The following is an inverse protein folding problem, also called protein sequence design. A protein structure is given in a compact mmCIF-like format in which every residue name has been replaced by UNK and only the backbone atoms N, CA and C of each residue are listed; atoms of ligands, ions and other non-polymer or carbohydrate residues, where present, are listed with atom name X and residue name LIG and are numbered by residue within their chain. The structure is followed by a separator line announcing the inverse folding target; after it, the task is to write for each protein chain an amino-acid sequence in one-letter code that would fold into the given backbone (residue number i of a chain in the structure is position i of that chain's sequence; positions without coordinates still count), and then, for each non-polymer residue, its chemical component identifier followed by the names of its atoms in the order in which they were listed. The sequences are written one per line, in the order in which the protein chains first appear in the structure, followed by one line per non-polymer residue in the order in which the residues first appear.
data_IF_625436021232
#
_entry.id   IF_625436021232
#
_cell.length_a   1.000
_cell.length_b   1.000
_cell.length_c   1.000
_cell.angle_alpha   90.00
_cell.angle_beta   90.00
_cell.angle_gamma   90.00
#
_symmetry.space_group_name_H-M   'P 1'
#
loop_
_entity.id
_entity.type
_entity.pdbx_description
1 polymer ?
#
# COMPACT_ATOMS: atom_id res chain seq x y z
N UNK A 1 13.88 9.36 -13.76
CA UNK A 1 13.97 8.03 -12.54
C UNK A 1 12.61 7.15 -12.95
N UNK A 2 12.89 6.01 -12.79
CA UNK A 2 11.11 5.43 -13.66
C UNK A 2 10.56 4.66 -12.73
N UNK A 3 9.36 4.68 -12.58
CA UNK A 3 8.56 4.54 -11.87
C UNK A 3 7.97 2.96 -12.34
N UNK A 4 7.95 1.75 -12.07
CA UNK A 4 7.87 0.31 -12.49
C UNK A 4 6.51 0.07 -11.90
N UNK A 5 5.16 -0.50 -12.55
CA UNK A 5 3.92 -0.75 -11.85
C UNK A 5 3.46 -1.90 -12.94
N UNK A 6 2.91 -2.87 -12.56
CA UNK A 6 2.13 -3.97 -12.79
C UNK A 6 0.96 -3.64 -13.17
N UNK A 7 0.19 -3.74 -14.29
CA UNK A 7 -1.28 -3.47 -14.86
C UNK A 7 -1.79 -4.37 -15.61
N UNK A 8 -3.02 -4.48 -16.16
CA UNK A 8 -3.35 -5.39 -16.67
C UNK A 8 -4.26 -4.67 -17.74
N UNK A 9 -4.83 -3.63 -17.05
CA UNK A 9 -5.93 -2.47 -18.15
C UNK A 9 -5.20 -1.46 -17.45
N UNK A 10 -5.37 -0.09 -18.00
CA UNK A 10 -5.66 1.10 -17.83
C UNK A 10 -6.73 1.70 -17.03
N UNK A 11 -7.97 1.70 -17.25
CA UNK A 11 -9.52 1.65 -17.16
C UNK A 11 -9.76 1.38 -15.67
N UNK A 12 -8.88 1.02 -15.19
CA UNK A 12 -9.19 0.37 -13.58
C UNK A 12 -8.29 1.82 -12.55
N UNK A 13 -9.05 1.73 -11.75
CA UNK A 13 -9.02 2.06 -10.14
C UNK A 13 -8.50 3.45 -10.64
N UNK A 14 -6.80 3.84 -10.46
CA UNK A 14 -6.41 5.72 -10.44
C UNK A 14 -5.41 5.77 -11.46
N UNK A 15 -5.13 4.56 -12.34
CA UNK A 15 -3.95 4.32 -13.10
C UNK A 15 -4.08 5.27 -14.13
N UNK A 16 -5.07 6.08 -14.46
CA UNK A 16 -5.43 7.18 -15.60
C UNK A 16 -4.45 8.31 -14.41
N UNK A 17 -5.07 8.54 -13.30
CA UNK A 17 -4.15 9.82 -12.66
C UNK A 17 -3.11 9.64 -11.88
N UNK A 18 -2.55 8.06 -11.91
CA UNK A 18 -0.29 7.72 -11.89
C UNK A 18 -0.16 7.85 -12.68
N UNK A 19 -0.76 7.80 -14.20
CA UNK A 19 0.23 8.04 -15.81
C UNK A 19 -0.08 9.75 -15.44
N UNK A 20 -0.89 10.62 -14.99
CA UNK A 20 -0.96 12.12 -15.52
C UNK A 20 -0.39 12.40 -14.35
N UNK A 21 0.21 12.06 -12.99
CA UNK A 21 1.21 12.53 -11.71
C UNK A 21 2.79 12.28 -12.25
N UNK A 22 2.63 10.61 -12.86
CA UNK A 22 4.03 10.93 -13.40
C UNK A 22 4.73 11.82 -14.16
N UNK A 23 3.93 12.19 -15.14
CA UNK A 23 4.36 13.00 -16.44
C UNK A 23 4.05 14.35 -15.63
N UNK A 24 3.74 14.55 -14.83
CA UNK A 24 3.59 15.96 -14.08
C UNK A 24 4.82 15.93 -13.42
N UNK A 25 5.74 14.99 -12.86
CA UNK A 25 6.70 15.43 -11.98
C UNK A 25 7.74 14.47 -12.55
N UNK A 26 8.23 14.53 -13.68
CA UNK A 26 8.86 14.09 -14.72
C UNK A 26 9.10 12.74 -14.33
N UNK A 27 8.69 11.69 -14.04
CA UNK A 27 8.96 9.94 -13.75
C UNK A 27 8.05 9.57 -14.91
N UNK A 28 9.55 8.46 -15.57
CA UNK A 28 8.87 7.60 -16.05
C UNK A 28 8.16 6.41 -16.10
N UNK A 29 6.97 6.19 -16.40
CA UNK A 29 5.62 5.16 -15.71
C UNK A 29 6.24 4.04 -17.05
N UNK A 30 6.73 2.96 -16.39
CA UNK A 30 6.94 2.04 -16.96
C UNK A 30 6.08 0.78 -16.53
N UNK A 31 4.99 0.66 -17.58
CA UNK A 31 3.67 -0.20 -16.91
C UNK A 31 4.22 -1.80 -18.03
N UNK A 32 4.01 -2.67 -16.90
CA UNK A 32 3.79 -3.87 -17.53
C UNK A 32 2.90 -5.17 -17.17
N UNK A 33 2.34 -5.94 -18.07
CA UNK A 33 1.20 -6.84 -18.37
C UNK A 33 0.13 -6.17 -18.57
N UNK A 34 0.26 -4.99 -19.59
CA UNK A 34 -0.99 -4.62 -20.00
C UNK A 34 -1.37 -6.03 -21.12
N UNK A 35 -2.72 -6.43 -20.97
CA UNK A 35 -3.44 -7.25 -22.13
C UNK A 35 -3.30 -8.52 -21.18
N UNK A 36 -2.39 -8.47 -20.16
CA UNK A 36 -2.18 -10.06 -19.99
C UNK A 36 -3.62 -10.37 -18.63
N UNK A 37 -3.83 -11.79 -19.00
CA UNK A 37 -4.73 -12.35 -17.68
C UNK A 37 -4.13 -12.14 -16.28
N UNK A 38 -4.73 -11.24 -15.16
CA UNK A 38 -4.20 -11.42 -14.16
C UNK A 38 -4.26 -12.72 -13.58
N UNK A 39 -3.00 -13.03 -13.38
CA UNK A 39 -2.23 -14.42 -12.46
C UNK A 39 -2.33 -14.52 -10.69
N UNK A 40 -2.50 -13.41 -10.11
CA UNK A 40 -2.71 -13.47 -9.05
C UNK A 40 -1.39 -12.27 -8.60
N UNK A 41 -0.94 -12.04 -7.47
CA UNK A 41 0.34 -11.35 -7.04
C UNK A 41 1.66 -11.88 -7.43
N UNK A 42 1.92 -12.61 -7.81
CA UNK A 42 3.35 -13.99 -7.62
C UNK A 42 3.82 -13.07 -9.51
N UNK A 43 3.05 -12.73 -10.11
CA UNK A 43 2.52 -12.10 -11.20
C UNK A 43 3.73 -11.09 -11.71
N UNK A 44 3.49 -9.75 -10.18
CA UNK A 44 3.67 -8.68 -10.42
C UNK A 44 5.32 -9.17 -9.86
N UNK A 45 5.89 -9.95 -8.70
CA UNK A 45 6.96 -9.92 -8.95
C UNK A 45 8.05 -10.45 -9.98
N UNK A 46 7.01 -11.20 -10.89
CA UNK A 46 8.09 -12.21 -12.03
C UNK A 46 8.04 -11.27 -12.83
N UNK A 47 7.13 -10.34 -13.50
CA UNK A 47 7.30 -9.19 -14.85
C UNK A 47 8.31 -8.04 -13.97
N UNK A 48 8.16 -7.55 -12.48
CA UNK A 48 9.48 -6.82 -12.39
C UNK A 48 10.85 -7.70 -12.27
N UNK A 49 11.01 -8.84 -12.02
CA UNK A 49 12.17 -9.13 -12.07
C UNK A 49 12.85 -9.58 -13.47
N UNK A 50 11.71 -9.80 -14.34
CA UNK A 50 12.37 -10.16 -16.06
C UNK A 50 12.37 -8.45 -16.61
N UNK A 51 11.86 -7.66 -16.04
CA UNK A 51 11.93 -6.04 -16.44
C UNK A 51 13.88 -5.24 -15.74
N UNK A 52 13.86 -5.66 -14.59
CA UNK A 52 14.77 -5.66 -13.76
C UNK A 52 16.10 -6.23 -14.59
N UNK A 53 16.29 -7.28 -15.30
CA UNK A 53 17.41 -7.70 -15.34
C UNK A 53 18.00 -6.61 -16.80
N UNK A 54 17.07 -6.03 -17.22
CA UNK A 54 17.01 -5.41 -18.29
C UNK A 54 17.79 -3.99 -18.01
N UNK A 55 18.31 -3.40 -16.91
CA UNK A 55 18.49 -2.27 -15.95
C UNK A 55 20.05 -2.42 -15.93
N UNK A 56 20.62 -1.19 -15.27
CA UNK A 56 21.80 -0.73 -14.22
C UNK A 56 21.74 -1.23 -12.85
N UNK A 57 22.19 -1.96 -12.65
CA UNK A 57 22.32 -2.43 -10.78
C UNK A 57 22.48 -1.49 -9.66
N UNK A 58 22.97 0.25 -10.54
CA UNK A 58 23.43 1.46 -9.60
C UNK A 58 21.82 1.80 -9.76
N UNK A 59 20.85 1.63 -11.06
CA UNK A 59 19.94 2.81 -11.10
C UNK A 59 18.65 2.95 -9.82
N UNK A 60 18.30 4.00 -9.64
CA UNK A 60 17.26 3.95 -8.58
C UNK A 60 15.76 3.90 -9.18
N UNK A 61 15.30 3.31 -8.89
CA UNK A 61 13.64 2.64 -9.22
C UNK A 61 12.71 2.87 -8.07
N UNK A 62 11.44 3.24 -8.54
CA UNK A 62 10.03 2.65 -8.50
C UNK A 62 9.60 1.79 -8.30
N UNK A 63 9.37 1.04 -7.48
CA UNK A 63 7.78 -0.63 -7.80
C UNK A 63 6.71 0.01 -7.01
N UNK A 64 5.59 0.35 -8.00
CA UNK A 64 4.11 0.69 -6.39
C UNK A 64 3.13 0.02 -7.55
N UNK A 65 2.26 -0.20 -6.52
CA UNK A 65 0.73 -0.52 -7.49
C UNK A 65 0.12 0.51 -8.36
N UNK A 66 -0.42 -0.03 -9.15
CA UNK A 66 -0.89 0.67 -10.02
C UNK A 66 -2.08 1.39 -10.41
N UNK A 67 -2.87 1.02 -9.57
CA UNK A 67 -4.75 1.86 -9.61
C UNK A 67 -4.77 1.84 -8.24
N UNK A 68 -3.85 2.44 -7.61
CA UNK A 68 -4.14 2.98 -5.98
C UNK A 68 -3.13 3.89 -5.11
N UNK A 69 -2.02 4.18 -6.32
CA UNK A 69 -1.02 5.07 -5.86
C UNK A 69 -1.26 6.19 -6.99
N UNK A 70 -0.51 7.62 -6.42
CA UNK A 70 -0.66 8.75 -6.46
C UNK A 70 1.25 9.37 -6.76
N UNK A 71 1.62 10.08 -7.63
CA UNK A 71 3.17 10.93 -6.89
C UNK A 71 2.78 11.96 -6.93
N UNK A 72 3.46 12.75 -5.88
CA UNK A 72 3.15 14.02 -5.16
C UNK A 72 4.70 14.86 -5.41
N UNK A 73 5.62 14.47 -5.42
CA UNK A 73 6.77 15.19 -5.71
C UNK A 73 7.59 14.61 -6.94
N UNK A 74 8.77 16.04 -7.52
CA UNK A 74 9.51 15.91 -8.78
C UNK A 74 10.41 14.45 -8.13
N UNK A 75 11.21 14.19 -9.45
CA UNK A 75 11.96 12.95 -9.75
C UNK A 75 13.28 13.17 -8.65
N UNK A 76 13.74 14.30 -9.28
CA UNK A 76 14.72 14.90 -8.41
C UNK A 76 14.25 14.96 -6.53
N UNK A 77 13.38 15.63 -6.77
CA UNK A 77 13.11 15.80 -4.87
C UNK A 77 13.04 14.65 -3.86
N UNK A 78 12.36 13.33 -5.05
CA UNK A 78 12.44 12.03 -4.26
C UNK A 78 13.52 11.50 -4.30
N UNK A 79 14.58 11.48 -5.44
CA UNK A 79 15.64 11.07 -5.11
C UNK A 79 16.85 11.72 -4.24
N UNK A 80 16.76 13.03 -4.34
CA UNK A 80 17.22 13.26 -2.92
C UNK A 80 16.77 13.03 -1.54
N UNK A 81 15.81 12.93 -1.50
CA UNK A 81 15.07 12.36 -0.04
C UNK A 81 15.61 11.62 0.20
N UNK A 82 15.65 9.96 -0.82
CA UNK A 82 15.66 8.49 -1.01
C UNK A 82 17.04 8.80 -0.60
N UNK A 83 18.31 9.35 -0.96
CA UNK A 83 19.73 9.23 -0.64
C UNK A 83 20.22 9.63 0.65
N UNK A 84 19.27 9.98 1.47
CA UNK A 84 19.11 10.75 3.26
C UNK A 84 19.20 9.07 3.96
N UNK A 85 18.62 8.08 3.36
CA UNK A 85 18.33 6.86 3.96
C UNK A 85 19.77 6.03 3.83
N UNK A 86 20.00 5.45 4.72
CA UNK A 86 21.63 4.59 4.75
C UNK A 86 20.81 3.65 4.38
N UNK A 87 19.62 3.06 3.95
CA UNK A 87 19.74 1.65 3.50
C UNK A 87 19.89 1.84 1.21
N UNK A 88 19.21 0.52 1.50
CA UNK A 88 19.21 0.25 -0.52
C UNK A 88 18.34 0.48 -0.71
N UNK A 89 17.40 -0.21 0.42
CA UNK A 89 15.65 0.03 -0.08
C UNK A 89 14.90 0.40 0.82
N UNK A 90 14.02 0.97 0.79
CA UNK A 90 12.99 1.85 1.68
C UNK A 90 11.22 1.28 1.29
N UNK A 91 10.99 0.63 2.16
CA UNK A 91 9.48 -0.05 1.92
C UNK A 91 8.50 1.19 2.73
N UNK A 92 7.37 1.29 1.96
CA UNK A 92 6.07 1.92 2.57
C UNK A 92 5.99 1.17 3.70
N UNK A 93 5.40 1.73 5.21
CA UNK A 93 4.59 0.96 6.18
C UNK A 93 3.34 1.03 6.05
N UNK A 94 2.60 -0.24 6.28
CA UNK A 94 1.44 0.02 6.53
C UNK A 94 0.72 0.23 8.17
N UNK A 95 -0.36 1.26 8.40
CA UNK A 95 -0.29 1.13 9.29
C UNK A 95 -1.64 0.50 9.77
N UNK A 96 -2.53 0.71 10.93
CA UNK A 96 -3.41 0.37 11.52
C UNK A 96 -3.71 -1.16 12.08
N UNK A 97 -4.35 -0.84 13.16
CA UNK A 97 -4.72 -1.98 14.24
C UNK A 97 -5.20 -3.27 13.21
N UNK A 98 -6.63 -3.45 12.01
CA UNK A 98 -6.78 -4.29 11.50
C UNK A 98 -5.41 -5.14 10.48
N UNK A 99 -4.46 -4.40 9.94
CA UNK A 99 -3.41 -5.18 9.51
C UNK A 99 -2.41 -5.63 10.62
N UNK A 100 -2.39 -5.25 11.54
CA UNK A 100 -1.47 -5.90 12.75
C UNK A 100 -2.40 -6.84 13.28
N UNK A 101 -3.39 -7.14 12.94
CA UNK A 101 -4.50 -8.44 13.48
C UNK A 101 -4.18 -9.42 12.55
N UNK A 102 -4.32 -9.03 11.25
CA UNK A 102 -4.56 -10.17 10.44
C UNK A 102 -2.89 -10.53 9.85
N UNK A 103 -1.92 -9.92 10.15
CA UNK A 103 -0.57 -10.39 9.99
C UNK A 103 0.13 -10.71 11.67
N UNK A 104 -0.84 -10.91 12.50
CA UNK A 104 -0.08 -10.92 14.43
C UNK A 104 1.30 -11.63 13.74
N UNK A 105 1.57 -12.44 13.05
CA UNK A 105 2.79 -13.29 12.95
C UNK A 105 4.06 -12.55 13.05
N UNK A 106 4.47 -11.01 12.14
CA UNK A 106 4.98 -10.00 12.23
C UNK A 106 5.32 -9.45 12.79
N UNK A 107 5.12 -9.17 14.30
CA UNK A 107 4.76 -8.09 15.42
C UNK A 107 5.48 -7.00 15.79
N UNK A 108 6.11 -6.20 14.91
CA UNK A 108 6.96 -4.95 14.28
C UNK A 108 6.94 -4.16 13.65
N UNK A 109 7.01 -5.01 12.22
CA UNK A 109 7.06 -4.00 11.29
C UNK A 109 6.22 -4.55 10.19
N UNK A 110 4.69 -4.04 9.88
CA UNK A 110 4.27 -4.50 8.72
C UNK A 110 4.69 -3.67 7.24
N UNK A 111 5.14 -4.19 6.46
CA UNK A 111 5.56 -3.79 5.42
C UNK A 111 4.57 -3.49 4.42
N UNK A 112 3.92 -2.79 3.70
CA UNK A 112 3.35 -2.33 2.26
C UNK A 112 4.29 -2.81 1.28
N UNK A 113 3.36 -4.03 0.46
CA UNK A 113 4.11 -4.20 -0.88
C UNK A 113 4.09 -3.53 -1.91
N UNK A 114 2.73 -2.46 -1.75
CA UNK A 114 2.53 -1.49 -2.75
C UNK A 114 3.30 -0.61 -3.34
N UNK A 115 4.48 -0.21 -2.13
CA UNK A 115 5.31 0.86 -2.78
C UNK A 115 6.84 0.94 -2.34
N UNK A 116 7.47 0.93 -2.81
CA UNK A 116 8.90 0.29 -2.57
C UNK A 116 9.65 1.43 -3.43
N UNK A 117 11.05 2.07 -3.10
CA UNK A 117 12.31 2.62 -3.74
C UNK A 117 13.36 2.02 -3.46
N UNK A 118 14.54 1.72 -4.25
CA UNK A 118 15.50 1.13 -3.97
C UNK A 118 16.19 1.31 -5.58
N UNK A 119 18.08 0.57 -4.81
CA UNK A 119 18.74 0.00 -6.06
C UNK A 119 18.34 -1.10 -6.49
N UNK A 120 18.62 -0.80 -8.02
CA UNK A 120 18.09 -2.25 -8.52
C UNK A 120 18.55 -3.60 -8.45
N UNK A 121 20.15 -3.36 -8.09
CA UNK A 121 20.44 -4.67 -7.55
C UNK A 121 20.00 -5.32 -6.13
N UNK A 122 19.77 -4.42 -5.26
CA UNK A 122 19.38 -4.81 -4.31
C UNK A 122 17.50 -5.28 -3.91
N UNK A 123 16.75 -5.10 -4.94
CA UNK A 123 15.58 -5.54 -5.15
C UNK A 123 15.85 -6.81 -5.82
N UNK A 124 16.43 -6.93 -7.13
CA UNK A 124 16.75 -8.19 -7.36
C UNK A 124 17.13 -9.35 -6.77
N UNK A 125 18.20 -9.11 -5.61
CA UNK A 125 17.98 -9.88 -4.57
C UNK A 125 16.92 -10.14 -4.11
N UNK A 126 16.34 -9.30 -3.44
CA UNK A 126 14.54 -9.42 -2.78
C UNK A 126 14.28 -10.20 -3.33
N UNK A 127 13.57 -10.06 -4.98
CA UNK A 127 12.87 -10.98 -5.29
C UNK A 127 13.78 -12.18 -5.40
N UNK A 128 14.68 -12.40 -5.98
CA UNK A 128 15.43 -13.80 -5.43
C UNK A 128 15.02 -14.40 -4.36
N UNK A 129 15.01 -13.74 -3.00
CA UNK A 129 14.95 -14.47 -1.34
C UNK A 129 13.76 -14.80 -1.71
N UNK A 130 12.93 -14.08 -2.10
CA UNK A 130 10.99 -14.47 -2.12
C UNK A 130 10.79 -15.81 -3.23
N UNK A 131 11.72 -15.92 -4.09
CA UNK A 131 11.25 -17.11 -5.24
C UNK A 131 12.35 -18.70 -4.19
N UNK A 132 13.28 -18.20 -3.23
CA UNK A 132 13.73 -19.10 -3.09
C UNK A 132 12.52 -19.69 -1.62
N UNK A 133 11.37 -18.83 -1.26
CA UNK A 133 10.48 -19.54 -0.33
C UNK A 133 9.22 -19.65 -0.85
N UNK A 134 9.37 -20.10 -2.45
CA UNK A 134 8.20 -20.09 -3.58
C UNK A 134 7.00 -21.55 -2.80
N UNK A 135 7.77 -22.18 -2.46
CA UNK A 135 7.14 -23.54 -2.15
C UNK A 135 5.93 -22.77 -0.64
N UNK A 136 6.84 -21.90 0.32
CA UNK A 136 5.87 -21.55 1.41
C UNK A 136 4.63 -20.45 0.97
N UNK A 137 5.35 -20.13 -0.09
CA UNK A 137 4.69 -18.46 -0.97
C UNK A 137 3.01 -19.52 -1.37
N UNK A 138 3.61 -20.59 -2.37
CA UNK A 138 2.30 -21.18 -2.52
C UNK A 138 1.43 -21.38 -1.70
N UNK A 139 1.74 -22.01 -0.72
CA UNK A 139 0.71 -22.41 0.63
C UNK A 139 0.06 -21.43 1.47
N UNK A 140 0.89 -19.79 0.92
CA UNK A 140 0.27 -18.72 1.55
C UNK A 140 -1.01 -18.10 0.14
N UNK A 141 -1.46 -18.70 -0.64
CA UNK A 141 -2.07 -18.45 -2.04
C UNK A 141 -1.41 -17.33 -2.49
N UNK A 142 -0.07 -17.13 -2.90
CA UNK A 142 0.89 -16.39 -3.63
C UNK A 142 0.58 -14.79 -3.05
N UNK A 143 0.05 -14.28 -1.50
CA UNK A 143 -0.14 -13.51 -1.09
C UNK A 143 1.06 -12.43 -1.08
N UNK A 144 1.48 -11.09 -1.52
CA UNK A 144 2.75 -10.10 -1.58
C UNK A 144 3.02 -10.20 -0.58
N UNK A 145 2.29 -9.52 0.28
CA UNK A 145 2.37 -8.93 1.84
C UNK A 145 2.72 -10.09 2.85
N UNK A 146 2.46 -10.88 2.65
CA UNK A 146 2.32 -12.47 3.86
C UNK A 146 3.88 -12.72 3.67
N UNK A 147 4.16 -13.00 1.82
CA UNK A 147 5.42 -13.57 1.59
C UNK A 147 6.82 -12.99 1.92
N UNK A 148 6.46 -11.24 1.98
CA UNK A 148 7.68 -10.45 2.25
C UNK A 148 8.29 -10.11 3.60
N UNK A 149 6.74 -10.41 4.58
CA UNK A 149 6.62 -10.36 6.11
C UNK A 149 7.44 -11.71 6.52
N UNK A 150 7.70 -13.09 5.72
CA UNK A 150 8.07 -14.08 6.05
C UNK A 150 9.44 -14.44 5.80
N UNK A 151 9.76 -13.39 4.53
CA UNK A 151 10.90 -13.16 4.22
C UNK A 151 12.34 -12.56 5.26
N UNK A 152 11.15 -11.36 5.44
CA UNK A 152 11.95 -10.36 6.13
C UNK A 152 12.28 -11.08 7.84
N UNK A 153 11.82 -12.16 8.28
CA UNK A 153 11.78 -12.88 9.01
C UNK A 153 12.95 -13.75 9.04
N UNK A 154 12.78 -14.56 8.12
CA UNK A 154 13.91 -15.46 7.63
C UNK A 154 15.13 -15.22 7.10
N UNK A 155 15.44 -13.65 6.28
CA UNK A 155 16.52 -13.25 6.07
C UNK A 155 16.19 -12.12 6.69
N UNK A 156 16.57 -11.77 8.21
CA UNK A 156 16.46 -10.53 8.82
C UNK A 156 17.57 -9.90 8.55
N UNK A 157 18.90 -10.75 8.40
CA UNK A 157 20.41 -10.04 8.15
C UNK A 157 20.24 -9.18 6.97
N UNK A 158 19.82 -10.12 5.73
CA UNK A 158 19.60 -8.55 4.33
C UNK A 158 18.55 -7.61 4.84
N UNK A 159 17.72 -8.17 5.82
CA UNK A 159 16.38 -6.99 6.41
C UNK A 159 17.26 -5.59 6.90
N UNK A 160 18.01 -5.84 7.70
CA UNK A 160 19.02 -5.29 8.72
C UNK A 160 19.75 -4.25 8.00
N UNK A 161 20.50 -4.89 6.89
CA UNK A 161 21.68 -4.61 6.34
C UNK A 161 21.02 -3.53 5.46
N UNK A 162 20.46 -3.88 4.23
CA UNK A 162 19.73 -3.39 3.05
C UNK A 162 18.33 -2.62 3.09
N UNK A 163 17.61 -3.11 4.05
CA UNK A 163 15.77 -2.22 3.73
C UNK A 163 15.60 -1.28 5.23
N UNK A 164 14.88 -0.72 4.68
CA UNK A 164 14.41 0.71 5.52
C UNK A 164 12.92 0.82 5.47
N UNK A 165 12.06 0.57 6.72
CA UNK A 165 10.43 0.91 6.68
C UNK A 165 10.48 2.44 6.94
N UNK A 166 9.78 3.15 5.73
CA UNK A 166 9.40 4.35 6.57
C UNK A 166 8.09 4.13 7.38
N UNK A 167 8.18 4.06 8.76
CA UNK A 167 7.59 4.17 9.70
C UNK A 167 6.54 5.03 9.98
N UNK A 168 7.36 6.51 10.27
CA UNK A 168 6.24 7.84 9.91
C UNK A 168 5.99 8.27 9.15
N UNK A 169 5.43 7.56 7.56
CA UNK A 169 4.87 8.04 6.54
C UNK A 169 5.58 9.47 5.69
N UNK A 170 6.77 9.55 6.35
CA UNK A 170 7.04 10.80 5.89
C UNK A 170 7.50 10.90 4.51
N UNK A 171 8.10 9.61 3.93
CA UNK A 171 8.52 9.67 2.60
C UNK A 171 7.08 9.00 1.69
N UNK A 172 6.43 7.97 2.00
CA UNK A 172 5.45 7.38 1.55
C UNK A 172 3.88 7.77 2.28
N UNK A 173 2.88 8.15 2.38
CA UNK A 173 1.72 8.21 2.87
C UNK A 173 1.03 6.99 2.55
N UNK A 174 0.43 5.98 3.14
CA UNK A 174 -0.34 4.74 2.71
C UNK A 174 -1.89 4.79 3.54
N UNK A 175 -2.66 4.88 3.14
CA UNK A 175 -4.27 4.37 3.85
C UNK A 175 -4.06 3.28 3.89
N UNK A 176 -4.74 2.19 4.97
CA UNK A 176 -5.44 1.01 5.77
C UNK A 176 -6.84 1.13 5.46
N UNK A 177 -6.92 -0.39 6.08
CA UNK A 177 -8.52 -0.81 6.41
C UNK A 177 -8.83 0.27 7.94
N UNK A 178 -7.95 0.55 8.93
CA UNK A 178 -8.86 1.16 9.78
C UNK A 178 -9.37 3.01 8.94
N UNK A 179 -9.09 2.85 8.63
CA UNK A 179 -9.44 4.65 7.46
C UNK A 179 -10.87 4.22 6.97
N UNK A 180 -11.40 3.24 6.77
CA UNK A 180 -12.66 3.00 6.12
C UNK A 180 -13.45 2.83 7.18
N UNK A 181 -12.85 2.43 8.65
CA UNK A 181 -13.63 2.60 9.91
C UNK A 181 -13.62 4.34 10.32
N UNK A 182 -13.12 4.97 9.95
CA UNK A 182 -12.80 6.41 10.16
C UNK A 182 -14.15 7.40 10.30
N UNK A 183 -14.75 7.62 11.31
CA UNK A 183 -15.82 8.61 10.89
C UNK A 183 -15.67 9.47 10.72
N UNK A 184 -14.87 10.61 10.24
CA UNK A 184 -14.54 11.52 9.49
C UNK A 184 -14.87 11.27 7.80
N UNK A 185 -13.89 10.15 7.61
CA UNK A 185 -14.11 9.40 6.37
C UNK A 185 -14.97 9.03 5.79
N UNK A 186 -16.04 8.12 6.71
CA UNK A 186 -17.66 8.05 6.42
C UNK A 186 -18.37 9.21 6.10
N UNK A 187 -18.15 10.38 6.88
CA UNK A 187 -18.81 11.57 6.92
C UNK A 187 -18.38 11.86 4.93
N UNK A 188 -17.31 12.16 5.05
CA UNK A 188 -16.97 13.60 4.49
C UNK A 188 -15.74 12.53 3.43
N UNK A 189 -14.82 11.55 3.22
CA UNK A 189 -14.00 11.25 2.80
C UNK A 189 -12.52 11.79 3.34
N UNK A 190 -12.56 12.36 4.40
CA UNK A 190 -11.00 12.76 5.04
C UNK A 190 -10.01 11.33 6.21
N UNK A 191 -9.33 11.14 5.36
CA UNK A 191 -8.04 9.86 5.77
C UNK A 191 -7.23 11.02 6.73
N UNK A 192 -7.88 9.72 7.75
CA UNK A 192 -6.81 10.00 9.28
C UNK A 192 -5.11 10.17 8.65
N UNK A 193 -4.92 11.45 9.25
CA UNK A 193 -3.74 11.92 9.68
C UNK A 193 -3.18 12.43 8.10
N UNK A 194 -3.82 12.71 6.91
CA UNK A 194 -3.69 13.47 5.85
C UNK A 194 -4.41 14.90 5.50
N UNK A 195 -3.52 16.14 5.66
CA UNK A 195 -4.30 17.38 5.42
C UNK A 195 -3.85 17.96 4.14
N UNK A 196 -4.69 18.78 3.84
CA UNK A 196 -4.61 19.63 2.34
C UNK A 196 -4.30 20.84 2.85
N UNK A 197 -3.17 21.75 2.26
CA UNK A 197 -2.97 22.99 2.57
C UNK A 197 -2.14 23.56 1.51
N UNK A 198 -2.39 24.92 0.90
CA UNK A 198 -1.84 25.83 0.19
C UNK A 198 -1.73 24.91 -1.78
N UNK A 199 -2.95 23.89 -1.84
CA UNK A 199 -2.86 23.25 -2.99
C UNK A 199 -1.88 21.71 -3.35
N UNK A 200 -1.60 21.68 -1.65
CA UNK A 200 -0.40 20.50 -1.52
C UNK A 200 -0.75 19.42 -0.89
N UNK A 201 -0.69 17.98 -0.45
CA UNK A 201 -1.12 17.41 0.80
C UNK A 201 0.19 17.00 1.82
N UNK A 202 0.26 16.98 3.11
CA UNK A 202 1.12 17.14 3.74
C UNK A 202 0.23 16.01 5.15
N UNK A 203 1.56 15.13 6.08
CA UNK A 203 1.45 14.12 6.67
C UNK A 203 0.90 14.73 8.13
N UNK A 204 0.76 14.24 9.46
CA UNK A 204 0.67 14.83 10.57
C UNK A 204 1.55 15.45 11.07
N UNK A 205 3.24 15.50 10.28
CA UNK A 205 3.93 15.69 10.75
C UNK A 205 4.37 17.33 10.00
N UNK A 206 3.79 17.45 9.38
CA UNK A 206 3.66 18.80 8.11
C UNK A 206 4.76 18.34 7.14
N UNK A 207 4.96 17.13 6.60
CA UNK A 207 5.67 16.64 6.10
C UNK A 207 5.51 16.61 4.45
N UNK A 208 5.25 16.83 3.16
CA UNK A 208 4.72 16.30 2.08
C UNK A 208 5.61 15.09 1.66
N UNK A 209 4.87 14.06 1.81
CA UNK A 209 5.12 12.73 0.87
C UNK A 209 5.37 12.49 -0.62
N UNK A 210 6.55 11.78 -1.22
CA UNK A 210 6.61 11.85 -2.38
C UNK A 210 5.51 10.97 -3.14
N UNK A 211 4.80 10.19 -2.62
CA UNK A 211 3.42 9.46 -3.11
C UNK A 211 2.34 9.68 -2.34
N UNK A 212 1.19 9.48 -2.55
CA UNK A 212 -0.56 8.55 -1.99
C UNK A 212 -0.36 7.16 -2.60
N UNK A 213 -0.09 6.11 -1.48
CA UNK A 213 -1.04 4.47 -1.84
C UNK A 213 -2.15 4.66 -0.99
N UNK A 214 -3.33 4.82 -1.63
CA UNK A 214 -4.50 4.27 -1.30
C UNK A 214 -5.21 3.27 -0.97
N UNK A 215 -4.41 2.20 -0.27
CA UNK A 215 -4.39 1.15 -0.16
C UNK A 215 -6.02 0.66 0.60
N UNK A 216 -6.08 -0.59 0.62
CA UNK A 216 -7.32 -1.20 1.02
C UNK A 216 -8.50 -0.40 0.20
N UNK A 217 -8.39 0.09 -1.00
CA UNK A 217 -9.72 0.47 -1.81
C UNK A 217 -9.96 1.75 -0.65
N UNK A 218 -9.28 2.59 0.03
CA UNK A 218 -9.83 3.82 0.23
C UNK A 218 -10.19 4.72 -0.86
N UNK A 219 -11.04 5.79 -0.92
CA UNK A 219 -11.51 6.69 -1.71
C UNK A 219 -10.81 7.44 -1.56
N UNK A 220 -10.15 8.03 -2.60
CA UNK A 220 -9.09 9.30 -2.02
C UNK A 220 -9.55 10.54 -2.82
N UNK A 221 -10.87 10.74 -3.70
CA UNK A 221 -11.27 11.42 -4.61
C UNK A 221 -11.34 13.05 -3.94
N UNK A 222 -11.63 13.27 -2.68
CA UNK A 222 -11.80 14.46 -2.01
C UNK A 222 -10.19 15.13 -2.21
N UNK A 223 -9.42 14.19 -2.10
CA UNK A 223 -7.51 14.85 -2.15
C UNK A 223 -7.26 15.16 -3.27
N UNK A 224 -7.51 14.20 -4.56
CA UNK A 224 -7.50 14.03 -6.02
C UNK A 224 -8.09 15.22 -6.51
N UNK A 225 -8.99 15.24 -6.26
CA UNK A 225 -9.49 16.76 -6.67
C UNK A 225 -9.48 17.89 -6.49
N UNK A 226 -8.77 17.99 -4.93
CA UNK A 226 -7.79 19.56 -4.49
C UNK A 226 -6.77 19.52 -5.33
N UNK A 227 -5.86 18.40 -5.48
CA UNK A 227 -4.99 18.38 -6.12
C UNK A 227 -4.92 18.64 -7.82
N UNK A 228 -6.05 18.90 -7.90
CA UNK A 228 -6.87 19.63 -9.73
C UNK A 228 -6.95 18.14 -10.44
N UNK A 229 -6.86 17.23 -9.82
CA UNK A 229 -7.50 15.63 -10.99
C UNK A 229 -8.83 15.97 -10.99
N UNK A 230 -9.26 15.70 -11.99
CA UNK A 230 -10.55 15.27 -12.52
C UNK A 230 -11.03 13.48 -12.24
N UNK A 231 -11.74 13.26 -11.50
CA UNK A 231 -12.30 11.80 -11.09
C UNK A 231 -13.46 11.53 -10.96
N UNK A 232 -14.17 11.89 -12.10
CA UNK A 232 -14.78 11.76 -12.64
C UNK A 232 -15.01 10.04 -13.43
N UNK A 233 -16.24 9.71 -13.56
CA UNK A 233 -15.79 8.01 -14.36
C UNK A 233 -14.49 7.50 -14.18
N UNK A 234 -13.94 7.49 -12.77
CA UNK A 234 -13.44 6.63 -12.66
C UNK A 234 -14.20 5.15 -12.09
N UNK A 235 -13.04 3.94 -12.44
CA UNK A 235 -13.96 2.65 -12.01
C UNK A 235 -13.03 2.52 -10.98
N UNK A 236 -13.52 2.44 -9.87
CA UNK A 236 -12.70 2.56 -8.30
C UNK A 236 -13.43 1.16 -7.54
N UNK A 237 -13.74 0.08 -8.48
CA UNK A 237 -13.73 -1.59 -8.23
C UNK A 237 -14.91 -1.43 -6.92
N UNK A 238 -16.37 -0.74 -7.22
CA UNK A 238 -17.45 -0.43 -6.14
C UNK A 238 -17.61 -2.37 -5.74
N UNK A 239 -17.77 -2.96 -6.33
CA UNK A 239 -17.78 -4.48 -5.51
C UNK A 239 -16.53 -5.55 -4.71
N UNK A 240 -15.34 -4.94 -4.66
CA UNK A 240 -14.60 -4.84 -3.73
C UNK A 240 -14.33 -4.57 -2.37
N UNK A 241 -15.27 -3.85 -2.02
CA UNK A 241 -15.91 -2.76 -0.84
C UNK A 241 -16.62 -3.65 -0.21
N UNK A 242 -17.37 -4.31 -0.53
CA UNK A 242 -18.73 -5.04 0.35
C UNK A 242 -17.75 -6.34 0.73
N UNK A 243 -17.41 -6.25 -0.69
CA UNK A 243 -17.13 -7.91 -0.11
C UNK A 243 -15.63 -7.85 0.82
N UNK A 244 -14.86 -6.92 0.66
CA UNK A 244 -13.66 -6.84 1.79
C UNK A 244 -14.11 -6.61 2.84
N UNK A 245 -15.22 -5.76 3.48
CA UNK A 245 -15.99 -5.41 4.44
C UNK A 245 -16.58 -6.51 4.92
N UNK A 246 -16.95 -7.64 4.52
CA UNK A 246 -17.76 -8.69 5.06
C UNK A 246 -16.94 -9.60 5.38
N UNK A 247 -15.87 -9.57 4.90
CA UNK A 247 -14.55 -10.30 5.17
C UNK A 247 -13.71 -9.64 6.16
N UNK A 248 -13.65 -8.33 6.16
CA UNK A 248 -12.82 -8.22 7.81
C UNK A 248 -13.76 -8.25 8.84
N UNK A 249 -15.40 -7.88 8.30
CA UNK A 249 -16.42 -8.05 9.61
C UNK A 249 -16.25 -9.22 10.08
N UNK A 250 -15.94 -10.43 9.49
CA UNK A 250 -15.69 -12.15 9.23
C UNK A 250 -15.11 -12.76 10.38
N UNK A 251 -13.72 -11.93 9.84
CA UNK A 251 -12.07 -12.16 10.51
C UNK A 251 -12.34 -11.41 11.88
N UNK A 252 -12.96 -10.65 11.70
CA UNK A 252 -12.80 -9.34 13.18
C UNK A 252 -14.30 -10.32 14.17
N UNK A 253 -15.19 -10.93 13.60
CA UNK A 253 -16.43 -11.29 14.76
C UNK A 253 -15.61 -13.26 15.25
N UNK A 254 -15.06 -13.66 14.24
CA UNK A 254 -14.42 -15.42 14.34
C UNK A 254 -13.51 -15.17 15.47
N UNK A 255 -12.67 -13.47 15.60
CA UNK A 255 -11.41 -13.74 16.21
C UNK A 255 -11.96 -12.92 17.74
N UNK A 256 -12.87 -12.21 17.53
CA UNK A 256 -13.42 -11.18 18.98
C UNK A 256 -15.23 -12.14 19.52
N UNK A 257 -15.01 -13.36 19.00
CA UNK A 257 -16.87 -13.28 19.19
C UNK A 257 -17.06 -13.18 20.93
N UNK A 258 -16.15 -13.41 21.87
CA UNK A 258 -16.73 -13.61 22.79
C UNK A 258 -17.04 -11.87 23.73
N UNK A 259 -15.95 -10.98 22.69
CA UNK A 259 -16.05 -9.77 23.02
C UNK A 259 -17.46 -9.30 22.69
N UNK A 260 -18.11 -9.31 21.15
CA UNK A 260 -19.34 -9.44 20.66
C UNK A 260 -20.12 -9.67 21.11
N UNK A 261 -20.28 -11.31 21.70
CA UNK A 261 -21.32 -11.56 22.45
C UNK A 261 -21.13 -11.03 24.01
N UNK A 262 -20.15 -10.51 24.55
CA UNK A 262 -20.44 -9.48 25.69
C UNK A 262 -21.02 -8.19 25.41
N UNK A 263 -20.82 -7.46 24.32
CA UNK A 263 -21.22 -6.01 24.08
C UNK A 263 -22.47 -6.67 23.48
N UNK A 264 -22.98 -7.50 23.00
CA UNK A 264 -24.76 -7.93 22.69
C UNK A 264 -25.53 -8.11 23.98
N UNK A 265 -24.80 -8.74 25.27
CA UNK A 265 -25.44 -9.21 26.51
C UNK A 265 -24.89 -7.43 27.29
N UNK A 266 -24.60 -6.82 27.15
CA UNK A 266 -24.40 -5.25 28.14
C UNK A 266 -25.52 -4.51 26.85
N UNK A 267 -25.72 -4.57 26.11
CA UNK A 267 -26.86 -3.72 25.12
C UNK A 267 -28.12 -4.08 25.96
N UNK A 268 -28.42 -5.64 25.21
CA UNK A 268 -29.57 -5.95 25.94
C UNK A 268 -29.74 -6.11 26.95
N UNK A 269 -28.57 -6.36 28.05
CA UNK A 269 -29.54 -5.49 29.54
C UNK A 269 -29.84 -4.30 29.72
N UNK A 270 -28.66 -3.10 28.94
CA UNK A 270 -29.07 -1.62 29.02
C UNK A 270 -30.66 -1.72 28.62
N UNK A 271 -30.91 -2.22 27.80
CA UNK A 271 -32.70 -2.01 27.08
C UNK A 271 -33.53 -2.27 27.97
N UNK A 272 -33.09 -3.86 28.34
CA UNK A 272 -33.95 -3.95 29.58
C UNK A 272 -34.57 -3.28 30.98
N UNK A 273 -33.21 -2.88 31.22
CA UNK A 273 -33.17 -1.98 32.11
C UNK A 273 -34.03 -0.65 32.18
N UNK A 274 -34.06 -0.21 30.93
CA UNK A 274 -34.63 1.27 30.71
C UNK A 274 -36.34 0.89 30.22
N UNK A 275 -36.57 -0.47 30.40
CA UNK A 275 -37.95 -0.93 30.06
C UNK A 275 -38.72 -1.04 31.28
N UNK A 276 -38.03 -1.09 32.41
CA UNK A 276 -38.90 -0.81 34.16
C UNK A 276 -38.80 0.53 34.64
#
# INVERSE_FOLDING_TARGET
MKNIVVATQKNIGYYSILEKSCKKHNIELITLGLGQKWKGFHMKFELWYKYLNKLDDKEIIMLNDAYDVIILQDANIILKRFKKYKKKILFCSQRGYLPRLAFNKFKKNVIASGSIIGEVKYIKKLIKLIYKYKKVWKKLKFDDQIILGYVMIKECDFFKKFIEVDKNHDFFFATDGDDLFYLPYILNGTIKNLYMKKGEIYNNRNIKPILLHLAANVNGNKYLKYLGYNTKNLDLHGEYKITQLLNFGFIFLSKNIVSVIFILLLTYKIYFNNLK
#
